data_IF_383486450423
#
_entry.id   IF_383486450423
#
_cell.length_a   1.000
_cell.length_b   1.000
_cell.length_c   1.000
_cell.angle_alpha   90.00
_cell.angle_beta   90.00
_cell.angle_gamma   90.00
#
_symmetry.space_group_name_H-M   'P 1'
#
loop_
_entity.id
_entity.type
_entity.pdbx_description
1 polymer ?
#
# COMPACT_ATOMS: atom_id res chain seq x y z
N UNK A 1 47.59 -43.99 -10.48
CA UNK A 1 46.39 -44.71 -9.86
C UNK A 1 45.14 -44.66 -11.01
N UNK A 2 44.45 -45.88 -11.43
CA UNK A 2 43.94 -45.13 -12.65
C UNK A 2 42.38 -45.01 -12.39
N UNK A 3 41.70 -43.95 -12.56
CA UNK A 3 40.59 -43.98 -12.57
C UNK A 3 39.93 -44.89 -13.33
N UNK A 4 39.18 -45.93 -12.09
CA UNK A 4 38.19 -47.08 -12.44
C UNK A 4 36.26 -46.78 -12.13
N UNK A 5 35.98 -45.56 -11.66
CA UNK A 5 34.63 -45.56 -11.19
C UNK A 5 33.93 -44.51 -12.30
N UNK A 6 34.27 -44.20 -13.42
CA UNK A 6 33.61 -42.96 -14.23
C UNK A 6 32.59 -43.62 -15.19
N UNK A 7 33.49 -44.87 -15.67
CA UNK A 7 32.46 -44.81 -17.00
C UNK A 7 31.71 -46.15 -17.46
N UNK A 8 31.17 -46.48 -16.12
CA UNK A 8 30.00 -47.63 -15.91
C UNK A 8 28.56 -47.27 -15.38
N UNK A 9 28.36 -45.46 -14.84
CA UNK A 9 27.31 -45.14 -14.72
C UNK A 9 26.58 -44.52 -15.50
N UNK A 10 27.51 -43.31 -15.89
CA UNK A 10 26.74 -42.60 -17.15
C UNK A 10 26.53 -43.32 -18.49
N UNK A 11 27.70 -44.39 -18.65
CA UNK A 11 26.85 -44.94 -19.79
C UNK A 11 25.51 -45.70 -19.80
N UNK A 12 25.13 -46.27 -18.49
CA UNK A 12 23.82 -46.73 -18.24
C UNK A 12 22.97 -45.94 -18.08
N UNK A 13 23.17 -44.84 -17.63
CA UNK A 13 22.32 -43.14 -18.01
C UNK A 13 22.05 -43.31 -19.33
N UNK A 14 22.70 -42.88 -20.21
CA UNK A 14 22.63 -42.70 -21.06
C UNK A 14 21.62 -44.17 -22.27
N UNK A 15 21.51 -45.47 -21.98
CA UNK A 15 21.40 -45.91 -22.78
C UNK A 15 19.67 -45.64 -21.86
N UNK A 16 18.94 -45.25 -20.71
CA UNK A 16 18.24 -45.36 -20.82
C UNK A 16 17.40 -43.65 -20.94
N UNK A 17 18.46 -42.76 -21.29
CA UNK A 17 17.86 -41.48 -21.80
C UNK A 17 17.32 -41.96 -23.25
N UNK A 18 16.46 -40.61 -24.06
CA UNK A 18 15.92 -40.54 -25.33
C UNK A 18 17.12 -40.21 -26.01
N UNK A 19 17.84 -40.56 -27.22
CA UNK A 19 18.54 -40.40 -28.31
C UNK A 19 18.68 -38.87 -28.66
N UNK A 20 18.46 -38.19 -28.21
CA UNK A 20 18.57 -36.63 -28.41
C UNK A 20 19.09 -36.06 -27.19
N UNK A 21 18.79 -36.63 -26.46
CA UNK A 21 19.09 -35.54 -25.30
C UNK A 21 20.74 -35.41 -24.90
N UNK A 22 20.99 -33.94 -24.69
CA UNK A 22 22.52 -33.56 -24.51
C UNK A 22 22.39 -33.11 -23.41
N UNK A 23 23.58 -33.32 -22.81
CA UNK A 23 24.00 -32.82 -20.89
C UNK A 23 23.59 -31.47 -21.23
N UNK A 24 22.46 -30.80 -20.23
CA UNK A 24 21.95 -29.30 -20.27
C UNK A 24 23.23 -28.07 -20.07
N UNK A 25 24.74 -28.88 -19.46
CA UNK A 25 25.60 -28.15 -18.74
C UNK A 25 26.87 -29.17 -19.17
N UNK A 26 27.68 -28.46 -19.64
CA UNK A 26 29.34 -29.16 -19.90
C UNK A 26 30.55 -28.66 -18.68
N UNK A 27 30.28 -27.89 -17.74
CA UNK A 27 31.07 -27.29 -16.93
C UNK A 27 29.96 -26.88 -15.91
N UNK A 28 31.38 -27.21 -14.48
CA UNK A 28 30.44 -26.53 -12.98
C UNK A 28 29.90 -25.31 -13.29
N UNK A 29 30.54 -24.22 -13.68
CA UNK A 29 30.81 -23.10 -13.84
C UNK A 29 29.90 -22.97 -14.36
N UNK A 30 28.96 -23.46 -15.32
CA UNK A 30 28.11 -23.22 -16.31
C UNK A 30 26.77 -23.53 -15.74
N UNK A 31 26.64 -24.69 -14.61
CA UNK A 31 25.74 -25.05 -14.09
C UNK A 31 25.64 -23.87 -12.67
N UNK A 32 26.13 -23.39 -12.13
CA UNK A 32 26.53 -22.42 -10.95
C UNK A 32 26.02 -21.30 -11.62
N UNK A 33 26.08 -20.96 -12.16
CA UNK A 33 25.29 -19.72 -13.24
C UNK A 33 24.16 -19.79 -13.49
N UNK A 34 23.68 -20.99 -14.18
CA UNK A 34 22.49 -21.48 -14.33
C UNK A 34 21.61 -21.49 -12.74
N UNK A 35 22.33 -22.19 -12.00
CA UNK A 35 21.60 -22.29 -10.52
C UNK A 35 21.54 -20.84 -9.85
N UNK A 36 22.31 -19.99 -10.19
CA UNK A 36 22.59 -18.84 -9.51
C UNK A 36 20.99 -17.97 -10.14
N UNK A 37 21.15 -18.16 -11.23
CA UNK A 37 19.91 -17.18 -12.26
C UNK A 37 18.42 -17.57 -11.77
N UNK A 38 18.25 -18.87 -11.89
CA UNK A 38 16.97 -19.23 -11.73
C UNK A 38 16.81 -19.09 -9.55
N UNK A 39 17.79 -19.43 -8.90
CA UNK A 39 17.31 -18.99 -7.89
C UNK A 39 17.21 -17.42 -7.78
N UNK A 40 17.71 -16.63 -8.72
CA UNK A 40 17.17 -15.30 -8.01
C UNK A 40 15.75 -15.12 -9.15
N UNK A 41 15.04 -15.89 -10.41
CA UNK A 41 14.15 -16.11 -10.92
C UNK A 41 12.79 -16.47 -9.74
N UNK A 42 13.57 -17.44 -9.18
CA UNK A 42 12.52 -17.79 -8.02
C UNK A 42 12.10 -17.34 -6.72
N UNK A 43 12.97 -16.59 -6.42
CA UNK A 43 13.25 -15.61 -5.35
C UNK A 43 12.09 -14.32 -5.27
N UNK A 44 12.40 -13.70 -6.93
CA UNK A 44 11.44 -12.55 -7.40
C UNK A 44 9.90 -13.19 -7.37
N UNK A 45 9.73 -14.06 -7.78
CA UNK A 45 8.51 -15.42 -8.09
C UNK A 45 7.64 -14.95 -6.75
N UNK A 46 8.28 -15.99 -5.53
CA UNK A 46 8.20 -16.03 -4.30
C UNK A 46 8.32 -14.42 -3.81
N UNK A 47 8.88 -13.51 -3.76
CA UNK A 47 8.30 -12.19 -3.53
C UNK A 47 7.07 -11.12 -4.07
N UNK A 48 6.77 -11.80 -5.63
CA UNK A 48 5.75 -11.63 -6.10
C UNK A 48 4.34 -12.14 -5.72
N UNK A 49 4.49 -13.56 -5.15
CA UNK A 49 3.55 -13.97 -4.46
C UNK A 49 2.91 -13.72 -2.55
N UNK A 50 4.09 -13.65 -2.83
CA UNK A 50 4.21 -13.39 -1.41
C UNK A 50 3.45 -11.69 -1.05
N UNK A 51 3.94 -10.85 -2.23
CA UNK A 51 3.34 -9.31 -2.23
C UNK A 51 1.53 -9.73 -2.72
N UNK A 52 1.43 -10.25 -3.63
CA UNK A 52 0.30 -10.43 -3.40
C UNK A 52 -0.66 -10.83 -2.77
N UNK A 53 -0.71 -12.10 -2.28
CA UNK A 53 -0.75 -12.58 -0.47
C UNK A 53 -0.81 -11.58 0.55
N UNK A 54 0.41 -10.33 0.84
CA UNK A 54 0.07 -9.49 1.75
C UNK A 54 -0.68 -8.40 1.38
N UNK A 55 -1.13 -8.14 -0.24
CA UNK A 55 -2.29 -7.23 -0.53
C UNK A 55 -3.61 -7.74 -0.47
N UNK A 56 -3.77 -9.09 -0.78
CA UNK A 56 -5.34 -9.69 -0.47
C UNK A 56 -5.44 -9.96 0.86
N UNK A 57 -4.14 -9.91 1.74
CA UNK A 57 -4.63 -10.13 3.31
C UNK A 57 -4.77 -8.52 3.91
N UNK A 58 -3.98 -7.70 3.37
CA UNK A 58 -3.75 -6.03 3.53
C UNK A 58 -5.58 -5.53 2.91
N UNK A 59 -5.91 -6.06 1.39
CA UNK A 59 -7.33 -5.88 1.04
C UNK A 59 -8.25 -6.31 1.86
N UNK A 60 -8.02 -7.61 2.54
CA UNK A 60 -9.43 -7.97 3.56
C UNK A 60 -9.16 -7.28 5.25
N UNK A 61 -8.28 -7.07 5.15
CA UNK A 61 -7.61 -6.49 6.63
C UNK A 61 -7.67 -4.61 6.54
N UNK A 62 -7.50 -4.34 5.87
CA UNK A 62 -7.25 -2.32 5.58
C UNK A 62 -8.57 -1.58 5.36
N UNK A 63 -9.99 -2.86 5.80
CA UNK A 63 -11.03 -2.03 6.04
C UNK A 63 -11.48 -0.90 4.77
N UNK A 64 -10.74 -1.29 3.26
CA UNK A 64 -11.49 -0.67 2.24
C UNK A 64 -12.58 -1.72 2.28
N UNK A 65 -13.55 -1.12 2.76
CA UNK A 65 -15.45 -1.49 2.74
C UNK A 65 -15.36 -2.01 1.39
N UNK A 66 -15.96 -3.02 1.19
CA UNK A 66 -16.19 -4.08 -0.44
C UNK A 66 -17.08 -2.52 -1.25
N UNK A 67 -17.11 -1.52 -1.09
CA UNK A 67 -18.10 0.07 -1.62
C UNK A 67 -16.88 0.93 -2.20
N UNK A 68 -15.63 0.42 -1.98
CA UNK A 68 -14.26 1.17 -2.44
C UNK A 68 -13.44 0.77 -3.28
N UNK A 69 -13.88 -1.05 -3.19
CA UNK A 69 -13.24 -1.83 -4.08
C UNK A 69 -13.57 -1.32 -5.86
N UNK A 70 -14.20 -0.58 -5.93
CA UNK A 70 -13.95 -0.07 -7.37
C UNK A 70 -14.25 0.57 -7.68
N UNK A 71 -13.57 1.53 -6.65
CA UNK A 71 -13.37 3.13 -6.81
C UNK A 71 -11.73 3.18 -7.86
N UNK A 72 -12.45 4.15 -9.04
CA UNK A 72 -10.60 4.37 -9.95
C UNK A 72 -10.87 5.88 -10.07
N UNK A 73 -10.25 6.55 -10.76
CA UNK A 73 -9.69 7.71 -11.53
C UNK A 73 -10.63 7.59 -12.44
N UNK A 74 -11.63 6.75 -13.35
CA UNK A 74 -12.32 6.82 -14.07
C UNK A 74 -13.77 7.27 -14.04
N UNK A 75 -13.91 6.07 -12.68
CA UNK A 75 -15.12 6.23 -12.13
C UNK A 75 -15.72 7.51 -11.34
N UNK A 76 -14.69 8.49 -10.70
CA UNK A 76 -14.78 9.79 -10.40
C UNK A 76 -15.31 10.56 -10.85
N UNK A 77 -16.44 11.24 -10.84
CA UNK A 77 -17.05 12.03 -11.79
C UNK A 77 -17.07 13.50 -11.12
N UNK A 78 -16.42 14.38 -12.55
CA UNK A 78 -16.03 15.57 -11.94
C UNK A 78 -16.93 16.79 -12.43
N UNK A 79 -17.13 17.38 -11.59
CA UNK A 79 -18.47 18.86 -12.24
C UNK A 79 -18.58 20.18 -11.51
N UNK A 80 -17.24 20.10 -10.79
CA UNK A 80 -16.29 21.71 -10.55
C UNK A 80 -14.91 21.51 -10.89
N UNK A 81 -14.64 22.67 -10.99
CA UNK A 81 -13.24 23.21 -10.89
C UNK A 81 -12.38 22.60 -9.49
N UNK A 82 -12.45 22.36 -8.93
CA UNK A 82 -12.20 21.94 -6.90
C UNK A 82 -12.30 20.53 -7.26
N UNK A 83 -13.18 19.91 -7.95
CA UNK A 83 -13.10 18.67 -8.06
C UNK A 83 -12.14 17.99 -9.16
N UNK A 84 -11.74 18.89 -10.37
CA UNK A 84 -11.12 18.57 -11.59
C UNK A 84 -9.49 18.71 -11.15
N UNK A 85 -9.53 19.57 -10.13
CA UNK A 85 -8.03 19.80 -9.35
C UNK A 85 -7.77 18.91 -8.82
N UNK A 86 -8.63 18.53 -7.43
CA UNK A 86 -8.44 17.30 -6.74
C UNK A 86 -8.46 15.91 -7.07
N UNK A 87 -8.73 15.67 -8.13
CA UNK A 87 -8.14 14.68 -9.45
C UNK A 87 -7.16 15.04 -9.87
N UNK A 88 -6.84 15.73 -10.49
CA UNK A 88 -5.33 16.04 -11.14
C UNK A 88 -4.29 15.84 -10.35
N UNK A 89 -4.47 16.66 -8.91
CA UNK A 89 -3.94 16.12 -7.60
C UNK A 89 -3.43 14.45 -6.84
N UNK A 90 -4.78 14.09 -7.33
CA UNK A 90 -4.94 12.54 -6.61
C UNK A 90 -4.01 12.02 -8.07
N UNK A 91 -4.40 11.93 -9.45
CA UNK A 91 -3.43 11.29 -10.39
C UNK A 91 -2.01 11.45 -10.13
N UNK A 92 -1.38 13.01 -9.68
CA UNK A 92 -0.19 13.20 -9.61
C UNK A 92 0.43 12.39 -8.92
N UNK A 93 0.07 12.41 -7.28
CA UNK A 93 0.30 11.67 -6.44
C UNK A 93 0.30 10.14 -6.76
N UNK A 94 -0.25 9.46 -7.47
CA UNK A 94 -0.32 8.16 -7.80
C UNK A 94 0.83 8.09 -8.64
N UNK A 95 1.19 8.78 -9.22
CA UNK A 95 2.43 8.69 -10.26
C UNK A 95 3.78 8.86 -9.36
N UNK A 96 4.05 10.03 -8.21
CA UNK A 96 4.92 10.00 -7.81
C UNK A 96 5.45 8.62 -7.14
N UNK A 97 3.89 8.30 -6.28
CA UNK A 97 4.21 6.95 -5.59
C UNK A 97 4.49 5.43 -6.35
N UNK A 98 4.60 5.75 -7.60
CA UNK A 98 5.17 4.50 -8.73
C UNK A 98 6.60 4.44 -7.90
N UNK A 99 7.68 5.61 -8.16
CA UNK A 99 9.12 5.31 -8.19
C UNK A 99 9.59 6.51 -7.14
N UNK A 100 8.55 6.59 -6.21
CA UNK A 100 9.25 7.89 -5.50
C UNK A 100 8.20 7.61 -3.70
N UNK A 101 8.04 8.49 -2.94
CA UNK A 101 7.31 8.80 -1.92
C UNK A 101 6.82 10.33 -1.53
N UNK A 102 4.99 10.32 -1.54
CA UNK A 102 4.58 11.58 -1.44
C UNK A 102 3.78 11.49 -0.28
N UNK A 103 3.81 12.42 0.27
CA UNK A 103 2.51 12.49 1.44
C UNK A 103 1.52 13.23 1.04
N UNK A 104 0.01 12.82 1.45
CA UNK A 104 -0.81 13.37 1.07
C UNK A 104 -1.76 14.16 2.02
N UNK A 105 -2.69 14.96 2.15
CA UNK A 105 -3.88 15.22 3.05
C UNK A 105 -4.94 15.52 2.11
N UNK A 106 -6.18 15.02 2.66
CA UNK A 106 -7.59 15.34 1.86
C UNK A 106 -8.21 15.85 2.78
N UNK A 107 -8.55 16.91 2.78
CA UNK A 107 -9.48 17.94 3.98
C UNK A 107 -10.89 18.58 3.45
N UNK A 108 -11.93 18.29 4.19
CA UNK A 108 -13.54 18.80 3.63
C UNK A 108 -14.18 17.56 4.11
N UNK A 109 -15.81 18.30 4.06
CA UNK A 109 -16.93 17.93 4.42
C UNK A 109 -16.82 16.23 4.35
N UNK A 110 -17.52 15.67 4.68
CA UNK A 110 -18.27 14.32 4.25
C UNK A 110 -19.27 13.79 2.76
N UNK A 111 -18.59 12.69 2.42
CA UNK A 111 -19.49 12.78 1.12
C UNK A 111 -18.80 13.38 -0.04
N UNK A 112 -17.52 14.25 -0.09
CA UNK A 112 -16.75 14.85 -1.22
C UNK A 112 -16.61 13.85 -2.26
N UNK A 113 -16.18 12.79 -1.55
CA UNK A 113 -15.30 12.05 -2.35
C UNK A 113 -13.81 11.81 -2.30
N UNK A 114 -13.25 12.32 -1.13
CA UNK A 114 -11.35 12.26 -0.45
C UNK A 114 -11.60 10.42 -0.34
N UNK A 115 -12.72 9.77 0.33
CA UNK A 115 -12.19 8.27 0.23
C UNK A 115 -11.81 7.75 -1.26
N UNK A 116 -12.90 7.76 -2.40
CA UNK A 116 -12.99 7.21 -3.38
C UNK A 116 -11.71 7.86 -4.10
N UNK A 117 -11.05 9.18 -4.12
CA UNK A 117 -9.81 9.22 -4.75
C UNK A 117 -8.69 8.73 -3.80
N UNK A 118 -8.74 8.31 -2.98
CA UNK A 118 -7.40 7.82 -2.10
C UNK A 118 -7.80 6.25 -2.34
N UNK A 119 -8.75 5.33 -2.17
CA UNK A 119 -9.22 4.21 -2.45
C UNK A 119 -9.07 4.24 -4.44
N UNK A 120 -9.03 5.50 -5.69
CA UNK A 120 -8.07 5.51 -6.60
C UNK A 120 -6.95 5.16 -6.30
N UNK A 121 -5.95 6.21 -5.67
CA UNK A 121 -4.87 5.96 -5.90
C UNK A 121 -4.65 4.55 -5.13
N UNK A 122 -5.13 4.31 -4.17
CA UNK A 122 -4.47 2.56 -3.73
C UNK A 122 -4.66 1.44 -4.96
N UNK A 123 -5.48 1.72 -5.57
CA UNK A 123 -6.12 0.47 -5.80
C UNK A 123 -5.22 0.83 -7.21
N UNK A 124 -4.73 2.45 -7.87
CA UNK A 124 -3.54 2.13 -8.90
C UNK A 124 -2.28 1.58 -8.39
N UNK A 125 -1.70 1.45 -7.16
CA UNK A 125 -0.57 1.51 -6.57
C UNK A 125 -0.32 -0.19 -6.65
N UNK A 126 -1.43 -0.74 -6.65
CA UNK A 126 -1.97 -2.30 -6.00
C UNK A 126 -1.65 -2.84 -7.68
N UNK A 127 -2.26 -2.23 -8.57
CA UNK A 127 -1.80 -2.67 -9.89
C UNK A 127 -0.18 -2.78 -10.26
N UNK A 128 0.36 -1.77 -10.13
CA UNK A 128 1.96 -1.61 -10.17
C UNK A 128 2.63 -2.59 -9.05
N UNK A 129 2.03 -3.27 -8.39
CA UNK A 129 2.73 -4.12 -7.10
C UNK A 129 3.22 -3.38 -6.02
N UNK A 130 2.68 -2.39 -5.70
CA UNK A 130 2.56 -1.74 -4.11
C UNK A 130 1.95 -2.58 -2.97
N UNK A 131 2.12 -2.05 -2.23
CA UNK A 131 1.31 -2.60 -0.87
C UNK A 131 0.98 -1.03 -0.15
N UNK A 132 -0.56 -1.66 -0.24
CA UNK A 132 -1.46 -0.44 0.67
C UNK A 132 -2.61 -0.48 1.27
N UNK A 133 -2.36 -0.08 2.92
CA UNK A 133 -3.35 -0.05 3.95
C UNK A 133 -4.08 0.96 3.84
N UNK A 134 -5.29 1.20 3.90
CA UNK A 134 -6.30 2.16 4.65
C UNK A 134 -6.68 1.75 5.53
N UNK A 135 -6.89 2.82 6.91
CA UNK A 135 -7.11 2.34 7.97
C UNK A 135 -7.90 3.41 8.90
N UNK A 136 -8.86 3.78 9.69
CA UNK A 136 -9.42 4.54 11.15
C UNK A 136 -8.34 4.88 11.78
N UNK A 137 -8.25 6.27 12.30
CA UNK A 137 -7.90 6.15 13.54
C UNK A 137 -8.09 5.25 14.87
N UNK A 138 -9.61 5.10 14.30
CA UNK A 138 -10.45 4.15 15.36
C UNK A 138 -9.97 2.84 15.88
N UNK A 139 -9.68 2.26 14.58
CA UNK A 139 -9.02 0.87 14.49
C UNK A 139 -7.74 0.79 14.37
N UNK A 140 -7.01 1.60 14.35
CA UNK A 140 -5.66 1.86 14.68
C UNK A 140 -5.21 1.80 16.54
N UNK A 141 -6.44 2.57 17.25
CA UNK A 141 -6.07 2.76 18.63
C UNK A 141 -6.85 1.69 19.25
N UNK A 142 -8.19 1.16 18.53
CA UNK A 142 -8.85 -0.25 19.59
C UNK A 142 -7.82 -1.10 18.65
N UNK A 143 -6.95 -1.47 18.13
CA UNK A 143 -6.44 -2.80 17.75
C UNK A 143 -4.44 -2.59 18.88
N UNK A 144 -4.24 -1.37 19.11
CA UNK A 144 -3.21 -0.74 20.45
C UNK A 144 -3.76 -1.58 21.36
N UNK A 145 -5.21 -0.66 21.87
CA UNK A 145 -5.69 -0.95 23.45
C UNK A 145 -6.08 -2.91 23.37
N UNK A 146 -6.33 -3.65 22.20
CA UNK A 146 -6.51 -4.98 22.21
C UNK A 146 -5.05 -5.63 22.76
N UNK A 147 -3.87 -5.16 22.55
CA UNK A 147 -2.92 -5.80 22.34
C UNK A 147 -2.25 -5.43 23.43
N UNK A 148 -2.88 -4.82 24.60
CA UNK A 148 -2.06 -4.21 26.38
C UNK A 148 -2.67 -6.00 26.55
N UNK A 149 -3.82 -6.57 26.15
CA UNK A 149 -3.96 -7.91 26.98
C UNK A 149 -3.63 -9.21 26.05
N UNK A 150 -2.89 -9.00 25.34
CA UNK A 150 -1.94 -10.14 24.62
C UNK A 150 -1.11 -9.94 23.99
N UNK A 151 -0.25 -9.39 24.60
CA UNK A 151 1.56 -8.54 24.22
C UNK A 151 1.92 -8.36 22.80
N UNK A 152 1.50 -9.36 22.20
CA UNK A 152 2.83 -9.66 21.17
C UNK A 152 1.94 -8.80 19.77
N UNK A 153 0.27 -8.86 19.76
CA UNK A 153 -0.66 -8.27 18.72
C UNK A 153 -0.28 -7.70 17.75
N UNK A 154 -0.36 -6.30 18.95
CA UNK A 154 -0.24 -4.67 18.66
C UNK A 154 0.81 -3.96 18.11
N UNK A 155 1.97 -4.37 18.60
CA UNK A 155 3.43 -3.97 17.88
C UNK A 155 3.98 -4.86 16.43
N UNK A 156 3.21 -6.09 16.67
CA UNK A 156 3.14 -6.66 14.70
C UNK A 156 2.52 -5.76 13.84
N UNK A 157 0.92 -5.46 14.48
CA UNK A 157 -0.04 -4.18 13.53
C UNK A 157 0.77 -3.45 12.80
N UNK A 158 1.29 -2.34 14.13
CA UNK A 158 2.07 -1.02 14.27
C UNK A 158 2.82 -1.75 13.39
N UNK A 159 4.18 -2.54 13.40
CA UNK A 159 5.24 -2.67 12.55
C UNK A 159 5.09 -3.38 11.11
N UNK A 160 3.24 -3.71 11.11
CA UNK A 160 2.36 -4.00 9.57
C UNK A 160 2.31 -2.73 8.79
N UNK A 161 1.85 -1.89 9.63
CA UNK A 161 1.56 -0.42 9.14
C UNK A 161 2.69 0.95 8.62
N UNK A 162 3.63 0.04 9.20
CA UNK A 162 4.96 1.00 9.08
C UNK A 162 5.26 0.53 7.92
N UNK A 163 5.29 -0.84 7.19
CA UNK A 163 6.13 -1.06 6.37
C UNK A 163 5.86 -1.30 5.00
N UNK A 164 4.32 -0.77 4.94
CA UNK A 164 3.74 -0.78 3.46
C UNK A 164 3.73 0.40 2.78
N UNK A 165 4.22 0.06 1.47
CA UNK A 165 4.31 1.81 0.62
C UNK A 165 3.36 2.80 0.84
N UNK A 166 2.01 2.56 0.70
CA UNK A 166 1.05 3.58 1.69
C UNK A 166 0.31 3.12 2.63
N UNK A 167 0.25 4.45 3.50
CA UNK A 167 -1.12 3.98 4.05
C UNK A 167 -1.76 4.90 4.64
N UNK A 168 -3.01 5.07 4.46
CA UNK A 168 -3.71 6.05 4.17
C UNK A 168 -4.92 5.65 6.06
N UNK A 169 -4.46 7.12 6.53
CA UNK A 169 -5.35 7.22 7.82
C UNK A 169 -6.72 7.93 7.11
N UNK A 170 -8.08 7.37 7.43
CA UNK A 170 -8.72 7.70 7.53
C UNK A 170 -9.31 8.47 8.75
N UNK A 171 -10.23 9.14 8.66
CA UNK A 171 -11.33 9.91 9.76
C UNK A 171 -10.54 10.33 11.00
N UNK A 172 -9.41 11.21 10.43
CA UNK A 172 -8.44 11.88 11.62
C UNK A 172 -8.86 13.10 12.27
N UNK A 173 -9.37 13.09 13.63
CA UNK A 173 -10.29 14.31 14.51
C UNK A 173 -11.62 13.86 14.24
N UNK A 174 -11.79 12.83 14.13
CA UNK A 174 -13.66 12.41 14.20
C UNK A 174 -14.05 12.12 15.63
N UNK A 175 -12.33 11.40 16.24
CA UNK A 175 -12.81 10.81 17.73
C UNK A 175 -12.34 12.00 18.65
N UNK A 176 -12.73 11.77 19.61
CA UNK A 176 -12.18 12.86 21.40
C UNK A 176 -10.74 12.90 21.10
N UNK A 177 -10.02 14.08 21.28
CA UNK A 177 -8.69 14.40 21.02
C UNK A 177 -7.76 13.91 22.17
N UNK A 178 -7.75 12.19 22.51
CA UNK A 178 -7.47 11.92 23.30
C UNK A 178 -5.27 12.40 23.25
N UNK A 179 -4.54 12.27 24.24
CA UNK A 179 -3.18 13.00 24.39
C UNK A 179 -2.67 11.38 23.50
N UNK A 180 -2.98 10.29 23.98
CA UNK A 180 -2.57 9.45 23.48
C UNK A 180 -2.78 8.85 22.03
N UNK A 181 -3.73 9.57 21.02
CA UNK A 181 -4.15 9.27 19.54
C UNK A 181 -2.87 10.61 19.04
N UNK A 182 -2.96 11.63 19.28
CA UNK A 182 -1.82 12.46 18.93
C UNK A 182 -0.58 11.70 19.27
N UNK A 183 0.01 10.97 20.36
CA UNK A 183 1.35 10.56 20.16
C UNK A 183 1.85 9.13 19.35
N UNK A 184 0.45 8.20 19.06
CA UNK A 184 0.64 7.13 18.44
C UNK A 184 0.47 7.72 16.96
N UNK A 185 -0.15 8.75 16.34
CA UNK A 185 -0.31 9.41 14.78
C UNK A 185 1.47 10.12 14.94
N UNK A 186 1.49 10.47 15.98
CA UNK A 186 3.29 11.33 15.84
C UNK A 186 4.24 10.24 15.27
N UNK A 187 3.87 9.16 16.16
CA UNK A 187 5.07 7.85 15.81
C UNK A 187 4.89 7.13 14.29
N UNK A 188 3.72 7.02 14.15
CA UNK A 188 3.59 6.39 12.81
C UNK A 188 3.85 7.13 11.83
N UNK A 189 3.66 8.70 11.25
CA UNK A 189 4.27 9.55 10.65
C UNK A 189 5.56 9.88 10.86
N UNK A 190 6.08 9.60 11.88
CA UNK A 190 7.81 10.10 12.11
C UNK A 190 8.69 8.43 11.51
N UNK A 191 7.94 7.37 12.07
CA UNK A 191 8.65 6.04 11.49
C UNK A 191 8.69 6.29 9.82
N UNK A 192 7.51 6.67 9.38
CA UNK A 192 7.56 6.39 8.27
C UNK A 192 7.88 7.27 7.28
N UNK A 193 8.31 8.68 7.53
CA UNK A 193 8.67 9.29 6.83
C UNK A 193 10.29 9.71 6.91
N UNK A 194 10.53 8.73 7.77
CA UNK A 194 11.95 8.58 8.15
C UNK A 194 12.51 7.60 7.60
N UNK A 195 11.74 6.13 7.03
CA UNK A 195 12.01 5.33 6.29
C UNK A 195 11.56 5.35 4.52
N UNK A 196 11.18 6.75 4.41
CA UNK A 196 11.08 7.01 2.80
C UNK A 196 9.02 6.72 2.34
N UNK A 197 8.58 5.89 3.32
CA UNK A 197 7.56 5.12 2.97
C UNK A 197 6.25 7.22 3.11
N UNK A 198 5.16 6.40 1.91
CA UNK A 198 4.16 7.62 2.01
C UNK A 198 2.76 7.73 3.22
N UNK A 199 2.39 8.68 3.71
CA UNK A 199 1.16 8.59 4.49
C UNK A 199 0.19 9.81 3.94
N UNK A 200 -1.01 8.98 3.62
CA UNK A 200 -2.55 9.69 2.90
C UNK A 200 -3.22 9.84 4.28
N UNK A 201 -3.81 11.31 4.67
CA UNK A 201 -4.31 11.52 5.56
C UNK A 201 -6.11 11.82 5.05
N UNK A 202 -6.74 11.63 5.29
CA UNK A 202 -8.62 12.21 5.41
C UNK A 202 -8.96 12.34 6.67
N UNK A 203 -9.11 13.56 6.66
CA UNK A 203 -9.66 14.71 7.57
C UNK A 203 -11.47 15.48 7.28
N UNK A 204 -11.92 15.55 7.90
CA UNK A 204 -12.81 16.90 7.62
C UNK A 204 -12.65 18.30 8.52
N UNK A 205 -11.39 17.92 9.24
CA UNK A 205 -10.71 19.51 9.46
C UNK A 205 -9.89 20.17 8.94
N UNK A 206 -10.43 21.48 9.05
CA UNK A 206 -9.15 22.20 7.96
C UNK A 206 -8.11 22.07 8.48
N UNK A 207 -6.59 22.76 7.75
CA UNK A 207 -5.62 22.80 8.18
C UNK A 207 -4.77 23.27 9.50
N UNK A 208 -5.92 24.64 10.38
CA UNK A 208 -5.35 24.97 11.29
C UNK A 208 -5.89 24.07 12.26
N UNK A 209 -7.31 23.08 12.55
CA UNK A 209 -7.64 22.41 13.50
C UNK A 209 -6.53 21.39 13.14
N UNK A 210 -6.40 20.68 12.22
CA UNK A 210 -5.18 19.89 11.94
C UNK A 210 -4.17 20.04 12.36
N UNK A 211 -3.29 21.60 12.29
CA UNK A 211 -2.24 21.89 13.07
C UNK A 211 -2.29 21.92 14.42
N UNK A 212 -3.61 22.39 15.22
CA UNK A 212 -3.66 22.35 16.34
C UNK A 212 -3.86 20.68 16.77
N UNK A 213 -4.37 19.44 16.19
CA UNK A 213 -4.46 18.22 16.83
C UNK A 213 -3.18 17.42 16.94
N UNK A 214 -2.66 17.64 15.08
CA UNK A 214 -1.11 17.10 15.57
C UNK A 214 0.30 17.23 15.89
N UNK A 215 0.22 18.86 16.11
CA UNK A 215 1.20 19.82 15.95
C UNK A 215 2.00 20.01 14.47
N UNK A 216 2.91 21.25 15.07
CA UNK A 216 3.46 21.63 13.85
C UNK A 216 4.60 20.54 12.99
N UNK A 217 4.94 19.97 13.71
CA UNK A 217 6.47 19.08 13.36
C UNK A 217 5.70 17.64 12.52
N UNK A 218 4.66 17.18 12.59
CA UNK A 218 3.33 16.59 11.74
C UNK A 218 3.01 16.92 10.89
N UNK A 219 2.92 17.90 10.62
CA UNK A 219 2.31 19.24 9.40
C UNK A 219 3.23 19.01 8.93
N UNK A 220 5.10 20.06 8.98
CA UNK A 220 5.61 19.94 8.68
C UNK A 220 6.08 18.51 7.13
N UNK A 221 6.46 17.40 8.05
CA UNK A 221 6.43 15.98 7.80
C UNK A 221 5.60 15.40 6.67
N UNK A 222 4.28 16.18 7.01
CA UNK A 222 3.12 15.93 5.29
C UNK A 222 3.30 16.87 4.80
N UNK A 223 4.25 18.00 4.44
CA UNK A 223 4.68 18.72 3.28
C UNK A 223 6.13 18.35 3.33
N UNK A 224 6.57 17.25 3.31
CA UNK A 224 7.97 16.94 3.00
C UNK A 224 7.99 16.06 1.54
N UNK A 225 9.13 16.01 0.35
CA UNK A 225 9.03 15.47 -0.56
C UNK A 225 7.88 15.72 -1.72
N UNK A 226 7.74 16.94 -1.42
CA UNK A 226 6.17 17.31 -2.65
C UNK A 226 4.99 17.09 -2.11
N UNK A 227 4.91 17.14 -0.48
CA UNK A 227 3.70 16.57 0.48
C UNK A 227 2.20 17.89 -0.45
N UNK A 228 1.26 16.89 -0.42
CA UNK A 228 -0.34 17.77 -0.49
C UNK A 228 -1.46 17.92 0.34
N UNK A 229 -1.94 18.98 0.09
CA UNK A 229 -3.15 19.64 1.11
C UNK A 229 -4.21 20.31 0.29
N UNK A 230 -4.71 19.15 0.18
CA UNK A 230 -5.99 19.12 -0.75
C UNK A 230 -7.40 19.55 -0.14
N UNK A 231 -7.91 20.43 -0.57
CA UNK A 231 -9.58 20.97 -0.14
C UNK A 231 -10.48 20.32 -0.97
N UNK A 232 -11.43 20.10 -0.34
CA UNK A 232 -13.11 19.28 -0.76
C UNK A 232 -13.55 20.14 -0.17
N UNK A 233 -14.02 20.99 -1.01
CA UNK A 233 -14.94 22.11 -0.62
C UNK A 233 -15.91 22.21 -1.48
N UNK A 234 -16.98 21.52 -1.34
CA UNK A 234 -18.01 21.40 -2.46
C UNK A 234 -18.98 20.69 -1.95
N UNK A 235 -20.36 20.16 -2.24
CA UNK A 235 -21.20 19.37 -1.28
C UNK A 235 -21.36 17.83 -1.51
N UNK A 236 -21.91 17.30 -0.53
CA UNK A 236 -22.02 16.02 -0.32
C UNK A 236 -22.54 15.37 -1.93
N UNK A 237 -21.90 14.33 -2.52
CA UNK A 237 -22.59 13.68 -3.52
C UNK A 237 -22.98 12.63 -3.23
N UNK A 238 -23.40 12.13 -1.60
CA UNK A 238 -24.56 11.04 -1.45
C UNK A 238 -25.77 11.19 -1.98
N UNK A 239 -26.16 12.25 -1.97
CA UNK A 239 -27.87 12.30 -2.63
C UNK A 239 -28.19 11.96 -4.24
N UNK A 240 -26.93 11.48 -5.18
CA UNK A 240 -26.79 11.40 -6.27
C UNK A 240 -26.90 9.79 -6.70
N UNK A 241 -26.39 8.91 -5.13
CA UNK A 241 -26.18 7.69 -4.93
C UNK A 241 -27.48 6.75 -5.03
N UNK A 242 -28.58 7.65 -4.58
CA UNK A 242 -29.87 7.04 -4.33
C UNK A 242 -30.41 7.19 -5.70
N UNK A 243 -30.27 8.09 -6.91
CA UNK A 243 -31.12 7.94 -8.16
C UNK A 243 -30.84 7.27 -9.10
N UNK A 244 -29.47 6.36 -9.22
CA UNK A 244 -28.85 5.63 -9.86
C UNK A 244 -29.14 4.11 -9.81
N UNK A 245 -29.80 3.83 -8.52
CA UNK A 245 -30.81 2.75 -8.49
C UNK A 245 -32.15 2.75 -9.30
N UNK A 246 -33.18 3.69 -9.62
CA UNK A 246 -34.26 3.75 -10.15
C UNK A 246 -34.45 4.28 -11.18
N UNK A 247 -33.73 3.64 -12.04
CA UNK A 247 -33.81 3.55 -13.60
C UNK A 247 -34.24 2.46 -13.61
N UNK A 248 -35.84 2.00 -14.75
CA UNK A 248 -36.44 0.66 -14.55
C UNK A 248 -35.39 0.49 -16.50
#
# INVERSE_FOLDING_TARGET
MKNIATSGVLERIRKFAPAHLTAPFRTPEEWREWQLAEGRKRCEEIERQNRQVRVEKILNRSGIQPLHRKCSFANYRVQNDGQRYALSQAKSIAGELESGCTNFAFSGKPGTGKNHLAAAIGNHLLTTGKTVIVVTVADVMSALHASYDDGQSGEKFLRELCEVDLLVLDEIGVQRETKNEQVVLHQIVDRRTASMRSVGMLTNLNYDAMKALLGERVMDRMTMNGGRWVNFNWESWRPNVGQAGAVR
#
